data_IF_323524666673
#
_entry.id   IF_323524666673
#
_cell.length_a   1.000
_cell.length_b   1.000
_cell.length_c   1.000
_cell.angle_alpha   90.00
_cell.angle_beta   90.00
_cell.angle_gamma   90.00
#
_symmetry.space_group_name_H-M   'P 1'
#
loop_
_entity.id
_entity.type
_entity.pdbx_description
1 polymer ?
#
# COMPACT_ATOMS: atom_id res chain seq x y z
N UNK A 1 -30.43 -8.00 -20.68
CA UNK A 1 -28.91 -8.13 -20.97
C UNK A 1 -27.91 -7.84 -19.82
N UNK A 2 -28.10 -8.27 -18.98
CA UNK A 2 -27.90 -7.66 -18.09
C UNK A 2 -26.05 -7.97 -17.34
N UNK A 3 -25.92 -6.47 -17.92
CA UNK A 3 -24.24 -6.13 -18.03
C UNK A 3 -24.38 -4.84 -16.58
N UNK A 4 -23.26 -5.22 -16.37
CA UNK A 4 -22.67 -4.42 -15.25
C UNK A 4 -21.84 -3.58 -15.15
N UNK A 5 -21.54 -2.62 -14.93
CA UNK A 5 -20.10 -1.23 -14.98
C UNK A 5 -19.76 -1.25 -13.59
N UNK A 6 -18.47 -1.69 -13.02
CA UNK A 6 -18.22 -1.22 -11.68
C UNK A 6 -16.94 -0.64 -12.04
N UNK A 7 -16.83 0.66 -11.37
CA UNK A 7 -15.71 1.73 -11.86
C UNK A 7 -15.03 1.42 -10.11
N UNK A 8 -15.29 2.52 -9.44
CA UNK A 8 -14.05 2.14 -7.98
C UNK A 8 -14.21 1.49 -6.70
N UNK A 9 -15.33 0.78 -7.04
CA UNK A 9 -15.97 -0.18 -6.19
C UNK A 9 -14.58 -1.38 -6.10
N UNK A 10 -14.41 -2.04 -7.67
CA UNK A 10 -13.44 -2.59 -8.16
C UNK A 10 -12.02 -2.47 -7.54
N UNK A 11 -11.63 -1.05 -7.13
CA UNK A 11 -10.42 -0.56 -6.58
C UNK A 11 -10.08 -0.62 -4.98
N UNK A 12 -11.38 -0.62 -4.69
CA UNK A 12 -11.56 -0.94 -2.66
C UNK A 12 -11.56 -2.60 -2.77
N UNK A 13 -12.00 -3.24 -3.41
CA UNK A 13 -12.09 -4.27 -3.35
C UNK A 13 -12.21 -5.19 -5.01
N UNK A 14 -10.77 -5.66 -5.07
CA UNK A 14 -10.59 -6.37 -6.24
C UNK A 14 -10.80 -7.67 -6.52
N UNK A 15 -11.48 -8.43 -5.47
CA UNK A 15 -12.19 -9.79 -5.44
C UNK A 15 -13.56 -9.50 -5.52
N UNK A 16 -13.79 -8.38 -5.98
CA UNK A 16 -15.23 -8.32 -6.22
C UNK A 16 -16.22 -8.54 -7.38
N UNK A 17 -15.20 -9.05 -8.15
CA UNK A 17 -15.62 -10.00 -9.46
C UNK A 17 -15.96 -11.62 -9.55
N UNK A 18 -14.88 -12.08 -8.69
CA UNK A 18 -15.33 -13.13 -8.23
C UNK A 18 -16.74 -13.81 -7.04
N UNK A 19 -17.34 -12.64 -6.13
CA UNK A 19 -17.90 -12.93 -5.59
C UNK A 19 -19.05 -12.72 -6.39
N UNK A 20 -18.78 -11.85 -7.03
CA UNK A 20 -19.95 -11.64 -8.01
C UNK A 20 -20.79 -13.10 -8.48
N UNK A 21 -19.33 -13.72 -9.28
CA UNK A 21 -19.39 -15.33 -9.79
C UNK A 21 -19.64 -16.08 -9.01
N UNK A 22 -19.67 -16.25 -7.82
CA UNK A 22 -20.40 -17.22 -6.85
C UNK A 22 -21.27 -16.65 -6.01
N UNK A 23 -22.15 -15.48 -6.26
CA UNK A 23 -23.33 -14.88 -5.30
C UNK A 23 -22.74 -14.85 -3.49
N UNK A 24 -21.76 -14.70 -3.19
CA UNK A 24 -21.19 -14.40 -2.23
C UNK A 24 -20.33 -13.60 -1.12
N UNK A 25 -20.18 -13.01 -0.32
CA UNK A 25 -19.07 -12.50 0.34
C UNK A 25 -18.36 -13.41 0.40
N UNK A 26 -16.98 -12.86 0.03
CA UNK A 26 -15.87 -13.52 0.45
C UNK A 26 -14.69 -12.69 1.41
N UNK A 27 -14.70 -13.25 2.84
CA UNK A 27 -13.88 -12.61 3.91
C UNK A 27 -12.08 -13.42 3.32
N UNK A 28 -11.86 -12.09 2.42
CA UNK A 28 -10.54 -12.18 2.17
C UNK A 28 -9.50 -11.63 3.30
N UNK A 29 -8.33 -12.56 3.49
CA UNK A 29 -7.00 -12.47 4.05
C UNK A 29 -6.37 -11.68 3.94
N UNK A 30 -5.84 -10.54 4.98
CA UNK A 30 -4.76 -9.53 5.13
C UNK A 30 -4.00 -9.97 3.63
N UNK A 31 -3.56 -11.32 3.78
CA UNK A 31 -2.10 -11.76 2.48
C UNK A 31 -3.05 -11.93 1.43
N UNK A 32 -3.99 -12.54 1.40
CA UNK A 32 -4.60 -12.47 -0.14
C UNK A 32 -4.77 -11.12 -0.65
N UNK A 33 -5.26 -10.01 0.27
CA UNK A 33 -5.37 -8.76 0.14
C UNK A 33 -4.10 -8.23 -0.04
N UNK A 34 -2.89 -8.52 0.22
CA UNK A 34 -1.44 -7.83 0.03
C UNK A 34 -1.32 -8.17 -1.04
N UNK A 35 -1.27 -9.89 -1.53
CA UNK A 35 -1.70 -10.40 -3.18
C UNK A 35 -1.31 -9.64 -4.11
N UNK A 36 -2.72 -8.78 -3.59
CA UNK A 36 -3.15 -7.96 -5.34
C UNK A 36 -2.59 -7.01 -5.60
N UNK A 37 -1.84 -5.95 -4.09
CA UNK A 37 -0.53 -4.81 -4.09
C UNK A 37 0.06 -5.53 -5.13
N UNK A 38 0.85 -6.69 -4.74
CA UNK A 38 2.23 -7.37 -5.28
C UNK A 38 2.10 -7.34 -6.72
N UNK A 39 1.05 -7.99 -6.84
CA UNK A 39 0.23 -8.13 -8.28
C UNK A 39 0.36 -6.85 -8.92
N UNK A 40 -0.34 -5.98 -8.67
CA UNK A 40 -0.27 -4.60 -8.93
C UNK A 40 0.88 -3.72 -9.48
N UNK A 41 1.47 -4.10 -8.46
CA UNK A 41 3.30 -3.73 -8.65
C UNK A 41 3.76 -4.75 -9.68
N UNK A 42 3.93 -5.37 -9.76
CA UNK A 42 4.08 -6.58 -11.03
C UNK A 42 4.23 -6.25 -12.55
N UNK A 43 2.57 -5.77 -12.45
CA UNK A 43 1.76 -5.57 -13.83
C UNK A 43 2.62 -4.24 -13.97
N UNK A 44 2.51 -3.17 -12.96
CA UNK A 44 3.11 -1.40 -13.50
C UNK A 44 4.37 -1.28 -14.17
N UNK A 45 5.23 -2.65 -13.43
CA UNK A 45 6.54 -2.25 -13.63
C UNK A 45 7.08 -3.38 -15.10
N UNK A 46 5.48 -4.06 -15.77
CA UNK A 46 5.10 -4.79 -16.66
C UNK A 46 5.40 -4.14 -18.07
N UNK A 47 4.46 -3.10 -17.72
CA UNK A 47 3.57 -1.94 -18.16
C UNK A 47 4.21 -0.84 -18.24
N UNK A 48 4.68 -0.53 -17.51
CA UNK A 48 5.20 0.70 -17.32
C UNK A 48 7.34 0.99 -17.97
N UNK A 49 7.85 -0.36 -17.24
CA UNK A 49 9.16 -0.64 -17.26
C UNK A 49 9.64 -0.28 -15.61
N UNK A 50 10.51 -1.16 -15.77
CA UNK A 50 11.41 -1.08 -14.75
C UNK A 50 12.31 0.30 -14.58
N UNK A 51 12.69 1.06 -15.54
CA UNK A 51 13.53 2.33 -15.35
C UNK A 51 12.82 3.30 -14.38
N UNK A 52 13.28 3.90 -14.32
CA UNK A 52 13.39 5.26 -12.75
C UNK A 52 11.94 6.06 -13.20
N UNK A 53 11.20 6.03 -14.75
CA UNK A 53 10.43 6.71 -15.44
C UNK A 53 9.28 6.09 -14.97
N UNK A 54 9.45 4.36 -15.49
CA UNK A 54 8.16 3.32 -15.39
C UNK A 54 8.13 3.45 -13.47
N UNK A 55 8.87 3.21 -12.90
CA UNK A 55 8.88 3.17 -11.34
C UNK A 55 7.92 4.68 -10.97
N UNK A 56 8.27 5.29 -11.28
CA UNK A 56 7.49 6.86 -11.33
C UNK A 56 6.06 6.50 -11.24
N UNK A 57 5.50 6.39 -12.23
CA UNK A 57 4.18 5.76 -12.77
C UNK A 57 3.85 4.67 -12.10
N UNK A 58 4.65 3.66 -11.78
CA UNK A 58 3.50 2.29 -11.27
C UNK A 58 3.23 3.19 -9.57
N UNK A 59 4.20 3.92 -9.11
CA UNK A 59 4.31 4.57 -7.96
C UNK A 59 3.09 5.45 -7.40
N UNK A 60 2.75 6.15 -8.42
CA UNK A 60 1.66 7.21 -8.45
C UNK A 60 0.42 6.62 -8.56
N UNK A 61 0.52 5.73 -9.49
CA UNK A 61 -0.97 4.99 -9.41
C UNK A 61 -1.05 4.15 -8.76
N UNK A 62 -0.09 3.27 -8.12
CA UNK A 62 -0.15 2.47 -6.31
C UNK A 62 -0.86 3.43 -5.22
N UNK A 63 -0.47 4.54 -5.26
CA UNK A 63 -0.77 5.58 -3.83
C UNK A 63 -2.45 5.41 -4.59
N UNK A 64 -2.76 6.06 -5.94
CA UNK A 64 -3.90 6.35 -5.99
C UNK A 64 -5.02 5.12 -5.81
N UNK A 65 -4.39 4.04 -6.46
CA UNK A 65 -4.96 2.65 -5.73
C UNK A 65 -5.11 2.64 -4.34
N UNK A 66 -4.38 2.68 -3.41
CA UNK A 66 -4.11 2.70 -2.29
C UNK A 66 -5.16 3.86 -1.68
N UNK A 67 -5.39 4.64 -1.79
CA UNK A 67 -6.78 5.73 -1.93
C UNK A 67 -8.24 5.14 -1.44
N UNK A 68 -7.94 3.79 -2.38
CA UNK A 68 -9.42 3.17 -2.65
C UNK A 68 -9.74 1.97 -1.66
N UNK A 69 -8.48 1.24 -2.03
CA UNK A 69 -7.90 -0.06 -1.41
C UNK A 69 -8.30 0.22 0.20
N UNK A 70 -7.77 1.05 1.28
CA UNK A 70 -7.78 1.16 2.64
C UNK A 70 -9.19 1.17 2.93
N UNK A 71 -10.36 1.35 1.72
CA UNK A 71 -11.62 1.59 2.42
C UNK A 71 -12.51 0.09 2.46
N UNK A 72 -12.14 -0.53 2.04
CA UNK A 72 -12.45 -2.48 2.32
C UNK A 72 -12.55 -2.46 4.00
N UNK A 73 -13.61 -3.22 4.40
CA UNK A 73 -13.93 -3.66 5.67
C UNK A 73 -13.84 -4.56 5.47
N UNK A 74 -13.23 -5.67 6.00
CA UNK A 74 -13.34 -6.75 6.43
C UNK A 74 -14.88 -7.62 7.05
N UNK A 75 -15.44 -8.80 6.94
CA UNK A 75 -16.37 -9.12 7.40
C UNK A 75 -16.15 -9.19 8.58
N UNK A 76 -17.48 -8.85 9.55
CA UNK A 76 -17.75 -8.68 10.77
C UNK A 76 -16.59 -7.42 11.66
N UNK A 77 -15.80 -6.71 11.12
CA UNK A 77 -14.95 -5.82 11.68
C UNK A 77 -16.04 -4.58 12.15
N UNK A 78 -16.73 -3.98 11.37
CA UNK A 78 -18.01 -3.48 11.64
C UNK A 78 -19.32 -3.43 11.92
N UNK A 79 -20.11 -3.25 12.58
CA UNK A 79 -21.51 -3.18 12.37
C UNK A 79 -22.58 -3.06 11.79
N UNK A 80 -22.18 -1.42 11.30
CA UNK A 80 -22.03 -0.68 10.24
C UNK A 80 -21.05 -0.53 9.24
N UNK A 81 -22.13 -0.83 7.87
CA UNK A 81 -20.89 -0.54 6.94
C UNK A 81 -21.32 0.94 6.15
N UNK A 82 -20.36 1.80 5.85
CA UNK A 82 -20.67 2.64 4.96
C UNK A 82 -21.59 2.33 3.46
N UNK A 83 -22.69 3.48 3.59
CA UNK A 83 -23.66 3.02 2.49
C UNK A 83 -23.09 3.28 1.25
N UNK A 84 -22.25 3.74 0.89
CA UNK A 84 -21.87 4.65 0.01
C UNK A 84 -19.69 4.51 0.01
N UNK A 85 -19.77 4.57 -1.75
CA UNK A 85 -18.11 4.39 -1.76
C UNK A 85 -17.01 5.87 -1.43
N UNK A 86 -17.91 6.81 -1.27
CA UNK A 86 -17.83 7.92 -1.02
C UNK A 86 -17.47 8.17 0.52
N UNK A 87 -18.24 7.46 1.26
CA UNK A 87 -18.20 7.61 2.60
C UNK A 87 -16.57 6.65 3.15
N UNK A 88 -16.18 7.37 3.77
CA UNK A 88 -15.10 6.97 4.63
C UNK A 88 -15.47 5.87 5.83
N UNK A 89 -15.18 4.35 5.76
CA UNK A 89 -15.22 3.73 6.97
C UNK A 89 -14.78 4.55 8.20
N UNK A 90 -15.08 4.36 9.50
CA UNK A 90 -14.37 5.11 10.56
C UNK A 90 -13.23 4.03 10.93
N UNK A 91 -11.94 4.52 11.91
CA UNK A 91 -11.05 3.97 12.03
C UNK A 91 -11.39 2.46 12.88
N UNK A 92 -10.81 1.12 12.48
CA UNK A 92 -11.22 -0.13 13.18
C UNK A 92 -9.95 -0.90 13.05
N UNK A 93 -9.35 -1.83 14.05
CA UNK A 93 -8.64 -2.57 14.25
C UNK A 93 -8.91 -3.84 13.41
N UNK A 94 -7.81 -4.00 12.82
CA UNK A 94 -8.16 -5.78 12.54
C UNK A 94 -7.27 -6.79 12.32
N UNK A 95 -7.90 -7.84 12.53
CA UNK A 95 -7.83 -9.09 13.92
C UNK A 95 -6.13 -9.36 12.95
N UNK A 96 -5.13 -8.78 12.20
CA UNK A 96 -3.85 -8.71 12.52
C UNK A 96 -3.51 -7.42 12.55
N UNK A 97 -1.98 -7.27 12.61
CA UNK A 97 -0.81 -5.87 12.45
C UNK A 97 -1.42 -5.98 10.76
N UNK A 98 -0.94 -6.68 9.97
CA UNK A 98 -1.07 -6.72 8.73
C UNK A 98 -2.61 -5.85 8.16
N UNK A 99 -3.72 -6.04 8.39
CA UNK A 99 -5.19 -5.91 8.00
C UNK A 99 -5.16 -4.82 8.55
N UNK A 100 -4.57 -4.39 10.40
CA UNK A 100 -4.49 -2.34 10.42
C UNK A 100 -3.92 -1.67 9.49
N UNK A 101 -2.75 -2.14 8.96
CA UNK A 101 -1.90 -1.61 8.30
C UNK A 101 -2.42 -1.10 7.11
N UNK A 102 -3.26 -1.95 6.28
CA UNK A 102 -4.41 -1.99 5.06
C UNK A 102 -5.37 -1.40 5.74
N UNK A 103 -5.98 -0.75 6.65
CA UNK A 103 -6.63 -0.05 7.00
C UNK A 103 -6.14 1.72 7.48
N UNK A 104 -4.91 1.51 7.18
CA UNK A 104 -4.52 3.01 7.52
C UNK A 104 -5.07 3.81 6.33
N UNK A 105 -5.12 4.90 6.88
CA UNK A 105 -5.39 6.44 5.70
C UNK A 105 -4.27 7.10 5.75
N UNK A 106 -3.08 6.73 6.61
CA UNK A 106 -1.60 7.27 6.75
C UNK A 106 -0.89 6.76 5.02
N UNK A 107 0.24 7.61 4.58
CA UNK A 107 0.51 7.03 3.32
C UNK A 107 1.35 6.72 3.89
N UNK A 108 2.29 7.10 4.87
CA UNK A 108 3.36 6.85 5.73
C UNK A 108 3.15 5.28 6.17
N UNK A 109 2.15 4.74 6.16
CA UNK A 109 1.66 3.11 6.41
C UNK A 109 1.72 2.35 5.19
N UNK A 110 1.16 2.99 4.47
CA UNK A 110 1.25 2.46 3.08
C UNK A 110 2.51 2.02 2.53
N UNK A 111 3.88 2.89 2.71
CA UNK A 111 5.18 2.89 2.62
C UNK A 111 5.44 1.51 3.25
N UNK A 112 5.02 1.47 4.52
CA UNK A 112 5.47 0.19 5.38
C UNK A 112 4.72 -0.76 5.19
N UNK A 113 3.96 -1.17 4.34
CA UNK A 113 3.12 -2.08 3.69
C UNK A 113 4.10 -2.47 2.73
N UNK A 114 4.37 -1.39 1.61
CA UNK A 114 5.22 -2.43 0.35
C UNK A 114 6.82 -2.56 0.91
N UNK A 115 7.31 -2.23 2.12
CA UNK A 115 8.40 -2.94 2.64
C UNK A 115 8.32 -4.14 2.93
N UNK A 116 7.07 -4.55 3.61
CA UNK A 116 6.77 -6.10 4.04
C UNK A 116 6.78 -6.97 2.70
N UNK A 117 5.97 -6.47 1.77
CA UNK A 117 5.68 -7.34 0.33
C UNK A 117 6.96 -7.44 -0.22
N UNK A 118 7.48 -6.60 -0.58
CA UNK A 118 8.81 -6.61 -1.22
C UNK A 118 10.39 -7.21 -0.33
N UNK A 119 10.18 -7.54 0.65
CA UNK A 119 11.40 -8.15 1.21
C UNK A 119 11.04 -9.76 1.15
N UNK A 120 10.03 -10.01 0.45
CA UNK A 120 9.98 -11.41 0.39
C UNK A 120 10.00 -11.90 -1.08
N UNK A 121 10.14 -11.38 -2.06
CA UNK A 121 9.67 -11.81 -3.22
C UNK A 121 11.01 -10.90 -4.64
N UNK A 122 11.66 -9.74 -3.79
CA UNK A 122 12.51 -9.40 -5.52
C UNK A 122 14.23 -8.97 -4.95
N UNK A 123 14.91 -9.81 -5.91
CA UNK A 123 16.59 -8.95 -6.19
C UNK A 123 16.47 -7.60 -6.07
N UNK A 124 17.44 -7.52 -4.53
CA UNK A 124 18.56 -6.43 -4.81
C UNK A 124 18.32 -4.62 -5.63
N UNK A 125 17.67 -4.95 -6.80
CA UNK A 125 17.35 -3.40 -7.60
C UNK A 125 16.10 -2.90 -7.29
N UNK A 126 14.55 -3.41 -7.09
CA UNK A 126 13.66 -2.87 -6.53
C UNK A 126 14.10 -2.05 -5.09
N UNK A 127 15.07 -3.07 -4.24
CA UNK A 127 15.20 -2.50 -2.69
C UNK A 127 15.47 -1.53 -2.94
N UNK A 128 16.66 -0.75 -3.85
CA UNK A 128 17.57 0.45 -3.87
C UNK A 128 16.50 1.10 -4.16
N UNK A 129 15.58 1.17 -5.54
CA UNK A 129 14.88 2.67 -5.40
C UNK A 129 13.78 2.71 -4.85
N UNK A 130 13.16 1.81 -3.86
CA UNK A 130 12.04 2.62 -3.07
C UNK A 130 12.86 2.91 -1.65
N UNK A 131 14.24 2.29 -1.63
CA UNK A 131 14.65 3.36 -0.12
C UNK A 131 15.21 4.45 -0.74
N UNK A 132 15.84 5.17 -1.80
CA UNK A 132 15.85 6.11 -1.84
C UNK A 132 14.82 7.38 -2.29
N UNK A 133 13.72 6.53 -2.43
CA UNK A 133 12.33 7.32 -2.25
C UNK A 133 11.93 7.98 -0.93
N UNK A 134 12.17 7.16 0.11
CA UNK A 134 11.77 7.26 1.68
C UNK A 134 12.88 8.39 2.00
N UNK A 135 14.31 8.38 1.30
CA UNK A 135 15.05 9.42 1.59
C UNK A 135 14.80 11.19 0.66
N UNK A 136 13.55 11.15 -0.02
CA UNK A 136 13.99 12.23 -0.86
C UNK A 136 12.62 13.08 -0.15
N UNK A 137 11.73 12.51 0.49
CA UNK A 137 10.50 13.20 1.58
C UNK A 137 10.67 13.26 2.92
N UNK A 138 12.04 13.20 3.69
CA UNK A 138 12.29 13.63 4.92
C UNK A 138 12.65 15.04 4.87
N UNK A 139 11.67 16.37 5.15
CA UNK A 139 12.19 17.45 5.58
C UNK A 139 13.38 17.39 5.77
N UNK A 140 14.19 18.05 5.40
CA UNK A 140 15.79 18.32 5.85
C UNK A 140 15.59 19.09 6.74
N UNK A 141 15.76 18.84 8.21
CA UNK A 141 15.45 19.45 9.03
C UNK A 141 16.82 19.51 10.00
N UNK A 142 17.34 20.79 10.32
CA UNK A 142 19.12 20.94 10.30
C UNK A 142 19.51 20.20 11.39
N UNK A 143 19.10 19.35 12.18
CA UNK A 143 19.83 19.09 13.33
C UNK A 143 20.12 17.27 13.43
N UNK A 144 21.12 17.23 11.74
CA UNK A 144 21.44 16.04 11.23
C UNK A 144 23.07 16.21 11.02
N UNK A 145 22.97 17.68 11.15
CA UNK A 145 25.06 18.17 11.18
C UNK A 145 25.22 18.23 12.38
N UNK A 146 24.59 17.77 13.82
CA UNK A 146 25.30 18.14 14.65
C UNK A 146 26.13 16.61 15.22
N UNK A 147 25.40 15.55 15.29
CA UNK A 147 25.97 14.64 15.60
C UNK A 147 27.13 13.69 14.52
N UNK A 148 27.67 14.18 13.36
CA UNK A 148 28.61 13.37 13.26
C UNK A 148 30.04 14.35 13.14
N UNK A 149 30.26 15.59 13.52
CA UNK A 149 30.98 16.87 14.58
C UNK A 149 31.37 16.06 15.84
N UNK A 150 30.41 15.52 16.67
CA UNK A 150 30.82 14.75 17.78
C UNK A 150 31.84 13.61 17.59
N UNK A 151 31.74 12.63 16.67
CA UNK A 151 32.39 11.27 16.66
C UNK A 151 33.84 11.11 16.17
N UNK A 152 33.91 12.77 15.58
CA UNK A 152 35.20 12.67 15.19
C UNK A 152 36.14 13.06 15.93
N UNK A 153 35.79 13.75 16.82
CA UNK A 153 36.91 14.43 18.48
C UNK A 153 37.24 13.47 19.28
N UNK A 154 36.52 12.16 19.15
CA UNK A 154 36.69 11.35 20.71
C UNK A 154 37.87 10.28 19.75
N UNK A 155 38.40 10.48 18.76
CA UNK A 155 39.27 9.25 18.01
C UNK A 155 40.70 9.69 18.36
N UNK A 156 41.03 11.39 18.93
CA UNK A 156 42.17 12.46 18.81
C UNK A 156 42.31 12.39 19.98
N UNK A 157 42.36 11.53 21.19
CA UNK A 157 42.62 11.84 22.43
C UNK A 157 43.20 9.88 23.42
#
# INVERSE_FOLDING_TARGET
GDRVMIGRGALAEPGIFEEIEKGQYLDKSSSERLSYIEKFCRYGMEAWGSDELGLNYTRRFLLEFMSFFHRYVPVGLLEYLPPSLNDRPPAYRGRNELETLLASKNYKDWIKIRYASYAMETPHSAFKLFANLSQRNVPRTSTARVQIHAKTQVQQL
#
